data_IF_095511465127
#
_entry.id   IF_095511465127
#
_cell.length_a   1.000
_cell.length_b   1.000
_cell.length_c   1.000
_cell.angle_alpha   90.00
_cell.angle_beta   90.00
_cell.angle_gamma   90.00
#
_symmetry.space_group_name_H-M   'P 1'
#
loop_
_entity.id
_entity.type
_entity.pdbx_description
1 polymer ?
#
# COMPACT_ATOMS: atom_id res chain seq x y z
N UNK A 1 15.93 -5.02 6.84
CA UNK A 1 16.50 -5.15 8.06
C UNK A 1 17.23 -3.93 8.91
N UNK A 2 17.53 -2.90 8.34
CA UNK A 2 17.82 -1.57 9.07
C UNK A 2 16.67 -1.02 9.66
N UNK A 3 15.33 -0.89 9.14
CA UNK A 3 14.22 -0.72 10.02
C UNK A 3 13.54 -1.24 11.11
N UNK A 4 14.04 -2.33 10.88
CA UNK A 4 13.42 -3.08 11.93
C UNK A 4 13.85 -3.03 13.31
N UNK A 5 15.15 -2.73 13.00
CA UNK A 5 15.92 -2.05 14.39
C UNK A 5 15.93 -0.72 15.08
N UNK A 6 14.83 -0.15 13.99
CA UNK A 6 14.54 1.22 14.46
C UNK A 6 13.27 1.25 14.92
N UNK A 7 12.19 -0.06 14.87
CA UNK A 7 10.72 0.33 15.43
C UNK A 7 10.88 -0.48 16.86
N UNK A 8 11.57 -1.46 17.09
CA UNK A 8 11.73 -2.47 18.43
C UNK A 8 13.14 -2.55 19.53
N UNK A 9 14.12 -1.87 18.54
CA UNK A 9 15.23 -1.60 19.46
C UNK A 9 15.79 -3.01 19.42
N UNK A 10 15.56 -3.79 18.51
CA UNK A 10 15.69 -5.50 18.84
C UNK A 10 15.76 -6.46 17.72
N UNK A 11 16.72 -7.31 17.49
CA UNK A 11 16.83 -7.75 16.30
C UNK A 11 15.85 -9.14 16.33
N UNK A 12 15.00 -9.93 15.40
CA UNK A 12 14.60 -10.74 15.13
C UNK A 12 14.99 -11.80 15.90
N UNK A 13 16.15 -12.34 15.81
CA UNK A 13 17.30 -12.99 16.71
C UNK A 13 16.97 -12.81 18.08
N UNK A 14 17.30 -11.56 18.58
CA UNK A 14 16.77 -11.23 19.96
C UNK A 14 15.61 -11.56 20.67
N UNK A 15 14.72 -11.36 19.95
CA UNK A 15 12.96 -11.48 20.12
C UNK A 15 13.04 -13.10 20.28
N UNK A 16 13.24 -13.83 18.82
CA UNK A 16 13.18 -15.31 19.51
C UNK A 16 13.70 -15.74 19.95
N UNK A 17 14.98 -15.54 20.66
CA UNK A 17 15.70 -15.95 21.92
C UNK A 17 15.43 -15.73 23.15
N UNK A 18 14.83 -14.43 23.26
CA UNK A 18 14.10 -14.13 24.84
C UNK A 18 13.08 -14.78 24.52
N UNK A 19 12.45 -15.36 23.90
CA UNK A 19 11.06 -16.18 24.04
C UNK A 19 11.70 -17.37 24.30
N UNK A 20 12.23 -17.76 23.31
CA UNK A 20 12.93 -19.19 23.63
C UNK A 20 13.49 -19.85 24.68
N UNK A 21 14.28 -18.30 25.54
CA UNK A 21 14.91 -18.53 27.04
C UNK A 21 14.20 -18.45 28.12
N UNK A 22 12.64 -17.78 27.55
CA UNK A 22 11.92 -17.32 29.05
C UNK A 22 10.94 -18.84 28.74
N UNK A 23 10.49 -19.25 27.87
CA UNK A 23 9.40 -20.22 27.62
C UNK A 23 9.75 -21.73 27.54
N UNK A 24 11.10 -22.09 27.24
CA UNK A 24 11.28 -23.02 27.22
C UNK A 24 12.30 -23.47 28.64
N UNK A 25 12.97 -22.74 29.27
CA UNK A 25 14.13 -22.93 30.59
C UNK A 25 13.00 -23.34 31.83
N UNK A 26 11.75 -22.21 32.30
CA UNK A 26 10.94 -22.37 33.50
C UNK A 26 10.22 -24.31 32.98
N UNK A 27 9.86 -24.59 31.49
CA UNK A 27 9.13 -25.84 31.53
C UNK A 27 9.91 -27.25 30.95
N UNK A 28 11.11 -26.70 30.34
CA UNK A 28 12.38 -27.96 30.99
C UNK A 28 12.36 -28.78 31.65
N UNK A 29 12.58 -27.60 32.70
CA UNK A 29 12.90 -28.16 33.80
C UNK A 29 11.35 -28.68 34.64
N UNK A 30 10.40 -28.54 34.30
CA UNK A 30 8.85 -29.42 35.01
C UNK A 30 8.86 -30.46 34.35
N UNK A 31 8.67 -30.40 33.23
CA UNK A 31 8.68 -31.82 32.01
C UNK A 31 9.86 -32.65 32.02
N UNK A 32 10.84 -32.07 32.76
CA UNK A 32 12.00 -33.10 33.14
C UNK A 32 11.77 -33.75 34.48
N UNK A 33 11.17 -32.90 35.19
CA UNK A 33 10.28 -33.74 36.52
C UNK A 33 9.57 -34.35 36.54
N UNK A 34 8.27 -34.59 35.69
CA UNK A 34 7.48 -36.04 35.52
C UNK A 34 8.01 -36.43 34.49
N UNK A 35 9.13 -36.46 33.45
CA UNK A 35 9.38 -37.76 32.62
C UNK A 35 10.34 -38.03 33.23
N UNK A 36 11.49 -38.19 34.39
CA UNK A 36 12.07 -38.58 35.08
C UNK A 36 11.47 -39.26 36.41
N UNK A 37 10.55 -39.03 36.85
CA UNK A 37 9.22 -40.17 37.92
C UNK A 37 8.16 -40.40 37.33
N UNK A 38 8.50 -40.81 35.69
CA UNK A 38 7.47 -41.60 34.75
C UNK A 38 5.92 -41.53 35.55
N UNK A 39 6.09 -40.20 35.66
CA UNK A 39 4.61 -39.51 36.58
C UNK A 39 3.40 -39.65 35.28
N UNK A 40 2.41 -40.74 35.07
CA UNK A 40 1.51 -40.49 34.33
C UNK A 40 0.05 -40.34 34.84
N UNK A 41 -0.11 -39.34 36.01
CA UNK A 41 -0.67 -38.92 36.77
C UNK A 41 -1.92 -38.24 36.08
N UNK A 42 -2.85 -37.82 35.87
CA UNK A 42 -4.11 -36.89 35.37
C UNK A 42 -3.41 -35.56 35.82
N UNK A 43 -2.88 -35.23 36.96
CA UNK A 43 -2.19 -33.94 36.79
C UNK A 43 -0.84 -33.71 36.31
N UNK A 44 -0.28 -35.09 36.12
CA UNK A 44 0.87 -34.70 35.24
C UNK A 44 0.57 -34.22 33.44
N UNK A 45 -0.39 -35.10 32.99
CA UNK A 45 -0.82 -35.32 31.92
C UNK A 45 -1.81 -33.80 31.26
N UNK A 46 -2.33 -32.83 32.38
CA UNK A 46 -3.40 -32.06 32.27
C UNK A 46 -1.77 -30.61 32.45
N UNK A 47 -0.92 -30.56 32.79
CA UNK A 47 0.21 -29.73 32.81
C UNK A 47 1.11 -29.81 31.61
N UNK A 48 1.13 -31.22 31.19
CA UNK A 48 1.67 -31.45 29.61
C UNK A 48 0.58 -30.59 28.78
N UNK A 49 -0.39 -31.50 28.89
CA UNK A 49 -1.20 -30.59 27.57
C UNK A 49 -1.47 -29.16 27.92
N UNK A 50 -1.29 -28.25 28.87
CA UNK A 50 -1.49 -27.17 28.93
C UNK A 50 -0.15 -26.41 28.58
N UNK A 51 1.04 -27.27 28.63
CA UNK A 51 2.42 -26.81 28.45
C UNK A 51 2.05 -26.94 26.66
N UNK A 52 1.97 -27.64 26.02
CA UNK A 52 1.78 -27.50 24.65
C UNK A 52 0.99 -26.79 24.09
N UNK A 53 -0.12 -26.69 24.61
CA UNK A 53 -0.72 -25.58 24.11
C UNK A 53 -0.36 -23.73 24.04
N UNK A 54 0.06 -23.72 25.01
CA UNK A 54 1.05 -22.39 25.81
C UNK A 54 2.40 -22.56 24.38
N UNK A 55 2.68 -23.30 24.32
CA UNK A 55 4.25 -23.31 23.39
C UNK A 55 3.61 -23.19 21.59
N UNK A 56 2.37 -23.79 21.71
CA UNK A 56 1.44 -23.75 20.34
C UNK A 56 1.25 -22.19 20.31
N UNK A 57 0.87 -21.46 20.99
CA UNK A 57 0.15 -20.07 21.17
C UNK A 57 0.92 -19.02 21.36
N UNK A 58 2.35 -19.60 21.95
CA UNK A 58 3.26 -18.65 21.95
C UNK A 58 4.53 -18.42 20.69
N UNK A 59 4.42 -19.79 19.82
CA UNK A 59 5.16 -19.98 18.57
C UNK A 59 4.30 -18.99 17.23
N UNK A 60 2.81 -19.15 17.40
CA UNK A 60 2.05 -19.05 16.68
C UNK A 60 1.93 -17.21 16.64
N UNK A 61 2.04 -16.56 17.97
CA UNK A 61 2.09 -15.00 17.92
C UNK A 61 3.50 -14.47 17.99
N UNK A 62 4.72 -15.32 17.92
CA UNK A 62 5.30 -14.60 17.52
C UNK A 62 5.96 -15.35 15.96
N UNK A 63 5.25 -15.92 15.57
CA UNK A 63 5.03 -16.23 13.52
C UNK A 63 4.51 -15.10 13.22
N UNK A 64 2.97 -14.52 13.92
CA UNK A 64 2.36 -13.58 13.55
C UNK A 64 3.29 -12.57 13.28
N UNK A 65 3.42 -11.87 14.70
CA UNK A 65 4.54 -10.58 15.05
C UNK A 65 5.32 -10.58 13.68
N UNK A 66 6.48 -12.00 13.45
CA UNK A 66 7.13 -11.78 12.11
C UNK A 66 6.72 -10.93 11.10
N UNK A 67 5.40 -12.32 10.55
CA UNK A 67 5.24 -12.02 9.21
C UNK A 67 4.38 -10.49 8.85
N UNK A 68 3.95 -10.35 10.41
CA UNK A 68 3.36 -8.60 9.89
C UNK A 68 4.05 -7.82 9.98
N UNK A 69 5.76 -7.88 10.45
CA UNK A 69 6.69 -6.90 10.11
C UNK A 69 7.44 -6.94 9.07
N UNK A 70 7.52 -8.29 8.15
CA UNK A 70 7.55 -8.46 6.59
C UNK A 70 6.44 -7.65 6.17
N UNK A 71 5.35 -8.15 6.26
CA UNK A 71 3.73 -7.43 5.24
C UNK A 71 4.10 -5.65 5.31
N UNK A 72 4.43 -5.22 6.48
CA UNK A 72 4.56 -4.06 6.33
C UNK A 72 5.81 -3.27 6.27
N UNK A 73 6.93 -3.87 6.17
CA UNK A 73 8.09 -3.90 5.54
C UNK A 73 8.23 -3.43 3.86
N UNK A 74 7.52 -4.89 3.46
CA UNK A 74 7.11 -4.78 1.91
C UNK A 74 6.32 -3.75 1.72
N UNK A 75 5.84 -3.20 2.30
CA UNK A 75 4.47 -2.42 2.37
C UNK A 75 5.10 -0.88 1.79
N UNK A 76 6.11 -0.89 2.90
CA UNK A 76 7.12 1.05 2.82
C UNK A 76 7.34 0.47 1.61
N UNK A 77 8.53 -0.78 1.19
CA UNK A 77 9.03 -0.69 -0.18
C UNK A 77 8.16 -0.48 -0.95
N UNK A 78 7.12 -0.47 -1.17
CA UNK A 78 6.26 -0.34 -2.27
C UNK A 78 5.45 1.27 -2.40
N UNK A 79 5.86 1.40 -1.12
CA UNK A 79 5.64 2.90 -0.95
C UNK A 79 6.20 3.87 -1.22
N UNK A 80 7.90 3.56 -1.07
CA UNK A 80 8.42 4.28 -1.27
C UNK A 80 8.93 4.36 -3.02
N UNK A 81 8.65 3.16 -3.94
CA UNK A 81 8.60 3.22 -5.09
C UNK A 81 7.73 3.48 -5.88
N UNK A 82 6.53 3.72 -5.50
CA UNK A 82 5.02 4.30 -5.74
C UNK A 82 5.23 5.79 -6.21
N UNK A 83 6.05 6.45 -4.66
CA UNK A 83 6.07 8.04 -4.56
C UNK A 83 7.12 8.13 -5.43
N UNK A 84 8.45 7.76 -5.48
CA UNK A 84 9.28 7.48 -6.52
C UNK A 84 8.74 8.26 -7.96
N UNK A 85 7.64 6.95 -8.57
CA UNK A 85 7.02 6.95 -9.73
C UNK A 85 5.99 7.87 -9.84
N UNK A 86 5.53 8.64 -8.70
CA UNK A 86 4.79 10.10 -8.51
C UNK A 86 5.38 10.90 -9.14
N UNK A 87 6.80 11.09 -8.15
CA UNK A 87 7.67 12.65 -7.86
C UNK A 87 8.28 12.17 -9.93
N UNK A 88 8.70 11.22 -10.56
CA UNK A 88 9.27 11.12 -12.07
C UNK A 88 7.96 11.93 -13.07
N UNK A 89 6.22 11.65 -12.36
CA UNK A 89 4.80 11.71 -13.34
C UNK A 89 5.21 13.44 -13.50
N UNK A 90 5.67 13.96 -12.48
CA UNK A 90 4.88 15.80 -11.64
C UNK A 90 6.36 15.78 -12.48
N UNK A 91 7.58 15.44 -12.83
CA UNK A 91 8.60 16.34 -13.27
C UNK A 91 8.82 15.65 -15.00
N UNK A 92 8.30 14.75 -14.81
CA UNK A 92 8.17 14.47 -16.74
C UNK A 92 7.13 15.96 -17.24
N UNK A 93 5.64 15.55 -16.96
CA UNK A 93 4.97 16.15 -16.79
C UNK A 93 5.23 18.19 -16.97
N UNK A 94 5.69 18.43 -15.92
CA UNK A 94 6.48 20.07 -16.54
C UNK A 94 7.07 19.91 -16.96
N UNK A 95 8.50 19.35 -17.44
CA UNK A 95 9.07 19.06 -18.54
C UNK A 95 8.27 19.57 -20.28
N UNK A 96 7.20 18.67 -20.35
CA UNK A 96 6.12 18.43 -20.98
C UNK A 96 5.73 20.15 -21.28
N UNK A 97 5.08 20.37 -20.12
CA UNK A 97 4.27 21.75 -20.32
C UNK A 97 5.25 22.81 -20.87
N UNK A 98 6.73 22.83 -20.44
CA UNK A 98 7.85 23.81 -20.50
C UNK A 98 8.10 23.88 -22.12
N UNK A 99 7.99 22.61 -23.06
CA UNK A 99 7.77 23.07 -24.25
C UNK A 99 6.64 22.94 -25.22
N UNK A 100 5.55 22.74 -24.66
CA UNK A 100 4.28 24.12 -25.02
C UNK A 100 4.23 24.87 -24.64
N UNK A 101 4.86 25.54 -23.69
CA UNK A 101 4.62 26.84 -23.16
C UNK A 101 6.04 27.67 -23.90
N UNK A 102 7.04 26.91 -23.99
CA UNK A 102 7.66 27.62 -24.84
C UNK A 102 8.57 28.39 -23.33
N UNK A 103 8.59 28.06 -22.41
CA UNK A 103 9.15 28.37 -20.85
C UNK A 103 9.26 27.67 -19.96
N UNK A 104 10.28 28.13 -19.03
CA UNK A 104 10.52 26.53 -18.21
C UNK A 104 9.76 26.91 -16.84
N UNK A 105 8.60 26.88 -16.37
CA UNK A 105 8.28 26.66 -15.01
C UNK A 105 9.15 26.50 -14.04
N UNK A 106 9.44 27.03 -13.02
CA UNK A 106 9.74 26.42 -11.88
C UNK A 106 9.06 26.01 -10.60
N UNK A 107 9.26 24.64 -10.68
CA UNK A 107 8.12 24.01 -9.39
C UNK A 107 9.36 23.46 -8.52
N UNK A 108 9.51 24.21 -7.24
CA UNK A 108 9.89 23.74 -5.92
C UNK A 108 9.32 22.32 -5.84
N UNK A 109 10.52 21.82 -4.54
CA UNK A 109 10.49 20.12 -4.11
C UNK A 109 9.02 19.77 -2.97
N UNK A 110 9.00 21.66 -2.81
CA UNK A 110 7.95 21.57 -1.70
C UNK A 110 6.69 21.69 -2.57
N UNK A 111 6.34 22.44 -3.59
CA UNK A 111 5.24 22.03 -4.42
C UNK A 111 5.18 20.47 -5.28
N UNK A 112 5.96 20.09 -5.68
CA UNK A 112 6.27 18.48 -6.09
C UNK A 112 5.38 17.58 -4.81
N UNK A 113 6.06 17.84 -3.60
CA UNK A 113 5.42 17.03 -2.39
C UNK A 113 4.11 17.39 -2.76
N UNK A 114 3.81 18.58 -2.59
CA UNK A 114 1.73 18.90 -2.34
C UNK A 114 1.28 18.41 -3.18
N UNK A 115 1.71 18.49 -4.45
CA UNK A 115 0.94 17.53 -5.71
C UNK A 115 1.22 16.31 -5.49
N UNK A 116 2.00 15.52 -4.94
CA UNK A 116 2.10 14.04 -4.55
C UNK A 116 1.36 13.38 -3.86
N UNK A 117 1.49 14.23 -2.63
CA UNK A 117 0.51 13.47 -1.39
C UNK A 117 -0.83 14.85 -1.15
N UNK A 118 -1.14 15.12 -2.27
CA UNK A 118 -3.00 15.72 -2.09
C UNK A 118 -4.05 14.42 -1.96
N UNK A 119 -4.65 14.85 -1.69
CA UNK A 119 -5.91 13.91 -1.46
C UNK A 119 -6.61 14.12 -2.69
N UNK A 120 -6.82 12.20 -3.47
CA UNK A 120 -8.08 12.27 -4.48
C UNK A 120 -9.43 12.12 -3.84
N UNK A 121 -10.60 12.14 -3.99
CA UNK A 121 -11.27 11.54 -3.83
C UNK A 121 -11.58 11.82 -2.17
N UNK A 122 -11.36 12.43 -1.71
CA UNK A 122 -11.45 13.05 0.33
C UNK A 122 -10.10 11.52 0.70
N UNK A 123 -9.17 10.82 0.29
CA UNK A 123 -8.13 10.03 0.31
C UNK A 123 -6.74 9.98 -0.21
N UNK A 124 -5.75 9.93 0.55
CA UNK A 124 -4.33 10.40 -0.30
C UNK A 124 -4.28 8.53 -0.70
N UNK A 125 -3.43 8.42 -1.44
CA UNK A 125 -2.48 7.56 -2.15
C UNK A 125 -2.03 6.46 -1.15
N UNK A 126 -1.11 6.64 0.08
CA UNK A 126 -0.60 5.75 0.37
C UNK A 126 -1.66 5.21 1.39
N UNK A 127 -2.65 6.27 2.20
CA UNK A 127 -3.62 5.59 2.65
C UNK A 127 -4.47 4.31 1.96
N UNK A 128 -4.68 4.52 0.93
CA UNK A 128 -5.21 3.49 0.13
C UNK A 128 -4.30 2.25 0.03
N UNK A 129 -3.02 2.74 -0.41
CA UNK A 129 -1.77 1.31 -0.05
C UNK A 129 -1.96 0.37 0.88
N UNK A 130 -2.24 1.26 1.98
CA UNK A 130 -1.92 0.64 3.23
C UNK A 130 -3.37 -0.67 3.77
N UNK A 131 -4.80 0.17 3.19
CA UNK A 131 -5.77 -0.60 3.04
C UNK A 131 -6.06 -2.00 2.36
N UNK A 132 -5.43 -1.73 1.40
CA UNK A 132 -5.27 -2.90 0.32
C UNK A 132 -4.21 -3.73 1.22
N UNK A 133 -3.12 -3.88 1.30
CA UNK A 133 -1.54 -4.60 2.60
C UNK A 133 -2.34 -5.12 3.97
N UNK A 134 -3.62 -4.24 4.39
CA UNK A 134 -4.50 -5.02 5.78
C UNK A 134 -5.02 -5.62 5.60
N UNK A 135 -5.21 -6.32 3.88
CA UNK A 135 -6.24 -7.50 3.97
C UNK A 135 -5.37 -8.70 3.25
N UNK A 136 -4.32 -8.40 3.07
CA UNK A 136 -2.84 -9.24 3.15
C UNK A 136 -2.58 -9.81 4.49
N UNK A 137 -2.25 -8.96 4.87
CA UNK A 137 -2.13 -9.18 6.86
C UNK A 137 -3.04 -10.09 7.17
N UNK A 138 -4.33 -9.53 7.07
CA UNK A 138 -5.33 -10.53 7.84
C UNK A 138 -5.34 -12.03 7.03
N UNK A 139 -5.46 -12.02 6.19
CA UNK A 139 -5.37 -13.20 5.58
C UNK A 139 -3.57 -14.11 6.02
N UNK A 140 -2.77 -13.57 5.94
CA UNK A 140 -1.15 -14.44 6.91
C UNK A 140 -1.99 -14.44 8.11
N UNK A 141 -2.06 -13.37 9.36
CA UNK A 141 -2.55 -14.02 10.13
C UNK A 141 -3.50 -14.97 10.16
N UNK A 142 -4.85 -15.16 9.44
CA UNK A 142 -5.85 -16.04 9.74
C UNK A 142 -5.22 -17.50 9.31
N UNK A 143 -4.45 -17.69 8.11
CA UNK A 143 -3.92 -18.82 7.71
C UNK A 143 -2.65 -19.02 8.31
N UNK A 144 -1.72 -18.45 9.16
CA UNK A 144 -1.08 -19.04 10.14
C UNK A 144 -1.47 -19.18 11.61
N UNK A 145 -2.60 -18.90 12.10
CA UNK A 145 -3.53 -18.89 12.73
C UNK A 145 -4.46 -20.76 12.88
N UNK A 146 -4.65 -20.91 11.49
CA UNK A 146 -5.44 -22.30 11.34
C UNK A 146 -3.68 -23.75 10.81
N UNK A 147 -3.08 -23.23 10.68
CA UNK A 147 -1.86 -24.10 10.55
C UNK A 147 -1.35 -24.20 11.69
N UNK A 148 -1.10 -23.19 12.59
CA UNK A 148 -0.36 -23.85 13.71
C UNK A 148 -1.63 -24.25 14.99
N UNK A 149 -2.28 -23.53 15.27
CA UNK A 149 -3.49 -24.36 16.14
C UNK A 149 -4.06 -25.22 15.84
N UNK A 150 -4.36 -25.16 14.17
CA UNK A 150 -5.74 -25.67 14.14
C UNK A 150 -4.98 -27.18 13.29
N UNK A 151 -3.57 -27.06 12.90
CA UNK A 151 -2.94 -28.05 12.08
C UNK A 151 -3.36 -28.42 11.02
N UNK A 152 -4.03 -27.42 10.43
CA UNK A 152 -4.68 -27.42 9.19
C UNK A 152 -3.08 -27.57 8.16
N UNK A 153 -3.60 -28.53 6.52
CA UNK A 153 -2.04 -28.12 6.01
C UNK A 153 -2.10 -26.79 5.23
N UNK A 154 -1.28 -26.23 5.05
CA UNK A 154 -0.63 -24.79 4.34
C UNK A 154 -1.10 -24.85 3.26
N UNK A 155 -1.16 -25.78 2.56
CA UNK A 155 -1.49 -26.07 0.90
C UNK A 155 -3.12 -25.96 0.79
N UNK A 156 -3.88 -25.72 1.72
CA UNK A 156 -5.09 -25.66 1.76
C UNK A 156 -5.56 -23.81 0.94
N UNK A 157 -4.63 -23.25 2.10
CA UNK A 157 -5.05 -21.50 1.66
C UNK A 157 -4.28 -21.38 0.36
N UNK A 158 -2.84 -22.00 -0.36
CA UNK A 158 -2.35 -21.18 -1.03
C UNK A 158 -3.16 -20.90 -2.43
N UNK A 159 -4.27 -21.38 -2.62
CA UNK A 159 -5.37 -20.87 -3.69
C UNK A 159 -6.15 -19.14 -3.34
N UNK A 160 -6.02 -19.31 -2.10
CA UNK A 160 -7.12 -17.85 -1.26
C UNK A 160 -6.08 -16.74 -1.05
N UNK A 161 -4.57 -17.54 -0.58
CA UNK A 161 -3.36 -16.56 -0.40
C UNK A 161 -3.02 -16.03 -1.84
N UNK A 162 -2.30 -17.03 -3.38
CA UNK A 162 -2.74 -16.28 -4.55
C UNK A 162 -3.82 -15.23 -4.65
N UNK A 163 -5.14 -15.50 -4.46
CA UNK A 163 -5.77 -14.59 -5.12
C UNK A 163 -5.97 -13.46 -4.51
N UNK A 164 -5.91 -13.36 -3.18
CA UNK A 164 -5.32 -11.99 -2.67
C UNK A 164 -4.85 -11.28 -2.77
N UNK A 165 -3.23 -12.08 -3.27
CA UNK A 165 -2.06 -11.44 -3.60
C UNK A 165 -2.12 -11.01 -4.90
N UNK A 166 -2.61 -11.54 -5.58
CA UNK A 166 -3.00 -10.86 -7.15
C UNK A 166 -4.02 -9.93 -7.36
N UNK A 167 -5.14 -9.72 -6.53
CA UNK A 167 -6.10 -8.40 -6.24
C UNK A 167 -5.07 -7.68 -5.76
N UNK A 168 -4.39 -7.70 -4.96
CA UNK A 168 -3.65 -6.37 -4.00
C UNK A 168 -2.48 -5.82 -4.93
N UNK A 169 -1.62 -6.68 -5.92
CA UNK A 169 -0.77 -6.19 -6.58
C UNK A 169 -1.64 -5.68 -8.56
N UNK A 170 -3.07 -6.34 -8.74
CA UNK A 170 -3.70 -5.46 -9.66
C UNK A 170 -4.02 -4.13 -9.07
N UNK A 171 -4.47 -3.85 -7.38
CA UNK A 171 -4.70 -2.88 -6.97
C UNK A 171 -3.80 -1.47 -6.64
N UNK A 172 -2.44 -2.05 -6.50
CA UNK A 172 -1.59 -1.45 -6.36
C UNK A 172 -1.07 -0.62 -8.43
N UNK A 173 -0.97 -1.47 -9.26
CA UNK A 173 -1.18 -1.09 -10.49
C UNK A 173 -2.10 0.18 -10.98
N UNK A 174 -3.25 -0.29 -10.54
CA UNK A 174 -4.70 0.03 -10.94
C UNK A 174 -4.33 2.01 -10.09
N UNK A 175 -3.62 1.78 -8.82
CA UNK A 175 -3.65 2.81 -8.18
C UNK A 175 -2.37 3.98 -8.82
N UNK A 176 -1.31 3.38 -9.18
CA UNK A 176 -0.33 3.98 -9.70
C UNK A 176 -0.82 4.68 -11.04
N UNK A 177 -1.33 4.18 -11.90
CA UNK A 177 -1.80 4.63 -13.40
C UNK A 177 -2.93 5.87 -12.74
N UNK A 178 -3.85 5.56 -11.55
CA UNK A 178 -4.37 6.71 -11.49
C UNK A 178 -4.34 7.68 -10.84
N UNK A 179 -2.96 7.58 -9.89
CA UNK A 179 -2.87 8.87 -9.09
C UNK A 179 -1.23 9.53 -10.02
N UNK A 180 -0.90 8.17 -11.09
CA UNK A 180 -0.04 9.17 -12.02
C UNK A 180 -0.56 10.05 -13.33
N UNK A 181 -1.96 9.53 -13.50
CA UNK A 181 -2.78 10.53 -14.26
C UNK A 181 -3.46 12.18 -13.14
N UNK A 182 -3.42 11.86 -11.90
CA UNK A 182 -3.95 12.95 -11.39
C UNK A 182 -2.84 13.63 -11.29
N UNK A 183 -1.45 13.46 -11.13
CA UNK A 183 -0.57 14.57 -10.34
C UNK A 183 0.07 14.74 -11.74
N UNK A 184 -0.14 14.51 -12.67
CA UNK A 184 -0.32 15.08 -14.11
C UNK A 184 -0.93 16.27 -14.52
N UNK A 185 -2.69 15.83 -14.27
CA UNK A 185 -3.73 17.19 -14.34
C UNK A 185 -2.91 18.31 -13.29
N UNK A 186 -2.57 17.66 -11.64
CA UNK A 186 -1.80 18.49 -10.95
C UNK A 186 -0.98 19.60 -11.55
N UNK A 187 -0.06 19.10 -11.87
CA UNK A 187 1.54 19.46 -12.09
C UNK A 187 1.12 20.23 -13.74
N UNK A 188 -0.01 19.79 -14.59
CA UNK A 188 -0.65 20.98 -15.66
C UNK A 188 -1.10 22.31 -15.47
N UNK A 189 -2.10 22.06 -14.01
CA UNK A 189 -2.85 23.18 -13.47
C UNK A 189 -1.99 24.11 -12.60
N UNK A 190 -0.73 23.46 -11.88
CA UNK A 190 -0.26 24.44 -11.07
C UNK A 190 1.20 25.69 -12.51
N UNK A 191 1.45 24.83 -13.36
CA UNK A 191 2.15 25.32 -14.37
C UNK A 191 1.41 26.60 -15.21
N UNK A 192 0.08 26.18 -15.84
CA UNK A 192 -0.96 26.42 -16.45
C UNK A 192 -1.06 27.98 -15.58
N UNK A 193 -1.40 28.24 -14.00
CA UNK A 193 -1.85 29.09 -13.11
C UNK A 193 -0.80 29.73 -12.90
N UNK A 194 0.84 29.52 -13.15
CA UNK A 194 1.95 30.19 -13.05
C UNK A 194 1.97 30.68 -14.41
N UNK A 195 2.13 29.99 -15.11
CA UNK A 195 2.13 31.47 -16.41
C UNK A 195 1.44 31.97 -17.21
N UNK A 196 -0.42 31.53 -17.29
CA UNK A 196 -0.64 32.05 -17.48
C UNK A 196 -1.95 32.83 -16.61
N UNK A 197 -1.75 32.88 -15.77
CA UNK A 197 -2.84 33.21 -14.43
C UNK A 197 -4.12 32.55 -14.17
N UNK A 198 -4.91 32.90 -13.19
CA UNK A 198 -6.10 32.62 -12.77
C UNK A 198 -7.04 32.52 -13.54
N UNK A 199 -7.40 33.20 -14.56
CA UNK A 199 -8.26 33.22 -15.76
C UNK A 199 -8.28 32.87 -16.86
N UNK A 200 -6.77 32.04 -16.96
CA UNK A 200 -6.42 31.32 -18.02
C UNK A 200 -7.34 30.33 -18.84
N UNK A 201 -7.88 29.62 -19.64
CA UNK A 201 -8.56 28.79 -20.19
C UNK A 201 -7.95 27.60 -20.50
N UNK A 202 -9.15 26.58 -20.56
CA UNK A 202 -8.37 24.75 -20.70
C UNK A 202 -9.65 24.31 -21.53
N UNK A 203 -9.43 23.73 -22.81
CA UNK A 203 -10.35 22.75 -22.89
C UNK A 203 -10.13 21.35 -23.11
N UNK A 204 -11.99 20.66 -22.46
CA UNK A 204 -11.06 19.51 -22.43
C UNK A 204 -11.22 18.10 -23.33
N UNK A 205 -10.05 17.81 -23.76
CA UNK A 205 -10.38 16.58 -25.01
C UNK A 205 -9.71 15.27 -24.33
N UNK A 206 -10.85 14.63 -25.18
CA UNK A 206 -11.18 13.17 -25.04
C UNK A 206 -11.05 12.14 -26.23
N UNK A 207 -9.83 11.67 -26.20
CA UNK A 207 -10.46 10.44 -27.21
C UNK A 207 -11.28 9.15 -27.06
N UNK A 208 -12.64 9.72 -27.89
CA UNK A 208 -13.37 9.62 -28.19
C UNK A 208 -13.25 7.51 -28.96
N UNK A 209 -14.05 6.42 -28.24
CA UNK A 209 -13.51 5.29 -28.78
C UNK A 209 -15.14 4.60 -27.71
N UNK A 210 -15.17 3.35 -28.57
CA UNK A 210 -16.07 2.54 -27.88
C UNK A 210 -15.66 2.03 -26.18
N UNK A 211 -15.15 2.58 -25.45
CA UNK A 211 -14.55 2.41 -24.00
C UNK A 211 -14.98 3.66 -23.56
N UNK A 212 -14.55 4.94 -24.04
CA UNK A 212 -14.85 6.12 -23.51
C UNK A 212 -16.44 6.42 -22.32
N UNK A 213 -16.05 6.84 -21.20
CA UNK A 213 -17.20 6.81 -20.43
C UNK A 213 -18.08 8.22 -20.88
N UNK A 214 -19.46 7.84 -20.53
CA UNK A 214 -20.60 8.99 -20.33
C UNK A 214 -19.72 10.49 -20.01
N UNK A 215 -19.03 10.29 -19.22
CA UNK A 215 -18.64 11.31 -18.14
C UNK A 215 -17.49 11.72 -19.08
N UNK A 216 -16.22 11.23 -20.06
CA UNK A 216 -15.50 11.60 -20.93
C UNK A 216 -16.71 12.37 -22.18
N UNK A 217 -17.36 11.54 -22.72
CA UNK A 217 -18.29 11.56 -23.67
C UNK A 217 -18.75 13.83 -23.49
N UNK A 218 -19.36 13.69 -22.40
CA UNK A 218 -19.88 15.29 -21.76
C UNK A 218 -19.06 16.15 -21.84
N UNK A 219 -17.93 16.02 -21.14
CA UNK A 219 -16.86 17.03 -20.67
C UNK A 219 -16.05 17.52 -22.32
N UNK A 220 -15.87 16.46 -23.32
CA UNK A 220 -15.40 16.83 -24.16
C UNK A 220 -15.60 18.26 -25.33
N UNK A 221 -14.99 18.69 -25.45
CA UNK A 221 -14.70 20.01 -26.15
C UNK A 221 -15.02 21.30 -25.20
N UNK A 222 -15.93 20.51 -24.21
CA UNK A 222 -16.02 21.91 -23.04
C UNK A 222 -14.77 22.49 -22.62
N UNK A 223 -14.68 23.93 -22.14
CA UNK A 223 -13.87 24.93 -21.80
C UNK A 223 -14.28 25.35 -20.08
N UNK A 224 -13.05 25.27 -19.29
CA UNK A 224 -13.39 25.70 -18.20
C UNK A 224 -12.18 26.55 -17.79
N UNK A 225 -11.86 27.27 -16.90
CA UNK A 225 -10.58 28.14 -16.02
C UNK A 225 -10.30 27.04 -15.51
N UNK A 226 -8.61 27.66 -15.75
CA UNK A 226 -7.62 26.74 -14.66
C UNK A 226 -7.95 26.86 -13.32
N UNK A 227 -8.79 27.87 -12.88
CA UNK A 227 -8.81 28.50 -10.77
C UNK A 227 -9.71 27.13 -11.04
N UNK A 228 -10.84 26.60 -12.01
CA UNK A 228 -11.58 25.54 -11.43
C UNK A 228 -11.23 24.34 -11.80
N UNK A 229 -10.15 23.87 -12.65
CA UNK A 229 -9.76 22.98 -12.71
C UNK A 229 -9.48 21.61 -11.43
N UNK A 230 -10.38 20.76 -11.56
CA UNK A 230 -10.59 19.60 -10.54
C UNK A 230 -10.22 18.03 -10.97
N UNK A 231 -9.09 17.61 -10.65
CA UNK A 231 -9.09 16.41 -11.30
C UNK A 231 -10.21 14.92 -10.96
N UNK A 232 -10.23 14.27 -11.62
CA UNK A 232 -11.58 13.28 -11.47
C UNK A 232 -12.71 14.06 -11.81
N UNK A 233 -13.03 15.09 -12.09
CA UNK A 233 -14.32 15.98 -11.77
C UNK A 233 -14.34 16.72 -13.96
N UNK A 234 -13.85 17.93 -14.14
CA UNK A 234 -13.10 18.12 -15.05
C UNK A 234 -12.09 18.07 -15.46
N UNK A 235 -11.73 17.47 -15.28
CA UNK A 235 -9.51 17.36 -15.74
C UNK A 235 -9.49 15.51 -15.15
N UNK A 236 -8.30 15.12 -15.88
CA UNK A 236 -8.07 13.35 -15.28
C UNK A 236 -7.86 13.36 -14.08
N UNK A 237 -7.64 12.42 -13.49
CA UNK A 237 -8.05 10.47 -14.02
C UNK A 237 -9.91 10.66 -13.81
N UNK A 238 -10.12 10.59 -15.26
CA UNK A 238 -11.97 10.10 -14.66
C UNK A 238 -12.40 8.47 -14.42
N UNK A 239 -12.87 8.21 -14.11
CA UNK A 239 -13.32 6.63 -13.39
C UNK A 239 -13.04 5.67 -14.33
N UNK A 240 -13.23 5.75 -15.72
CA UNK A 240 -12.80 4.55 -16.78
C UNK A 240 -11.79 5.17 -17.45
N UNK A 241 -10.80 4.23 -17.92
CA UNK A 241 -9.05 4.73 -18.68
C UNK A 241 -10.32 5.33 -20.23
N UNK A 242 -10.17 6.62 -20.59
CA UNK A 242 -10.18 7.68 -21.53
C UNK A 242 -8.79 8.15 -21.91
N UNK A 243 -8.34 7.85 -23.16
CA UNK A 243 -7.01 8.91 -23.25
C UNK A 243 -7.15 10.40 -23.26
N UNK A 244 -7.55 11.32 -22.22
CA UNK A 244 -7.51 12.78 -21.67
C UNK A 244 -6.46 13.29 -22.10
N UNK A 245 -6.62 14.31 -22.50
CA UNK A 245 -5.99 16.00 -22.25
C UNK A 245 -6.37 17.00 -22.35
N UNK A 246 -5.69 17.79 -21.76
CA UNK A 246 -6.16 19.51 -21.33
C UNK A 246 -5.38 20.25 -22.26
N UNK A 247 -5.87 20.78 -23.49
CA UNK A 247 -5.58 21.66 -23.97
C UNK A 247 -5.70 23.15 -23.43
N UNK A 248 -4.86 24.01 -24.06
CA UNK A 248 -4.75 25.41 -24.16
C UNK A 248 -6.06 25.65 -25.12
N UNK A 249 -7.35 26.42 -24.37
CA UNK A 249 -7.98 27.02 -24.91
C UNK A 249 -7.57 28.04 -26.36
N UNK A 250 -7.53 28.27 -27.32
CA UNK A 250 -7.42 29.22 -28.25
C UNK A 250 -8.08 30.37 -27.99
#
# INVERSE_FOLDING_TARGET
MKNMQRILGLTIQEVVKKADDFDVYVFRNKAKKYVKRIDFSDEANKALKLYNLTMKVSREKLLKQQLDLMVKDSTLDIQDKLENKLVEAVDREVERQAHILGEHVKIDDNEVKAVVNSNFKGVNWSTRLWQDMALVQKEVETTTSNVLLRGRHPNEYVSEFKKQTNSTTYNASRLLVTESARVQAESQKLTYLKELGKDGEYKYVAKIDKKTSKICHSLNGNVFKFKDMIPGVNAPPQKYYSTTCVKLAE
#
